data_IF_905492270757
#
_entry.id   IF_905492270757
#
_cell.length_a   1.000
_cell.length_b   1.000
_cell.length_c   1.000
_cell.angle_alpha   90.00
_cell.angle_beta   90.00
_cell.angle_gamma   90.00
#
_symmetry.space_group_name_H-M   'P 1'
#
loop_
_entity.id
_entity.type
_entity.pdbx_description
1 polymer ?
#
# COMPACT_ATOMS: atom_id res chain seq x y z
N UNK A 1 5.67 -19.55 -4.45
CA UNK A 1 5.42 -18.49 -5.64
C UNK A 1 6.69 -17.65 -5.29
N UNK A 2 7.14 -16.57 -5.72
CA UNK A 2 7.90 -15.80 -5.52
C UNK A 2 7.52 -14.58 -5.69
N UNK A 3 7.13 -13.76 -4.08
CA UNK A 3 6.79 -12.45 -4.57
C UNK A 3 7.39 -11.29 -4.03
N UNK A 4 7.32 -10.32 -4.85
CA UNK A 4 8.32 -9.21 -4.71
C UNK A 4 7.36 -7.76 -3.81
N UNK A 5 7.67 -7.43 -3.03
CA UNK A 5 6.69 -6.23 -1.95
C UNK A 5 7.44 -4.91 -2.31
N UNK A 6 6.82 -4.67 -3.66
CA UNK A 6 6.85 -2.84 -3.58
C UNK A 6 6.89 -1.88 -2.40
N UNK A 7 8.07 -1.57 -1.78
CA UNK A 7 8.01 -0.33 -0.79
C UNK A 7 7.98 0.32 -0.84
N UNK A 8 7.35 1.30 0.43
CA UNK A 8 7.33 2.58 0.52
C UNK A 8 7.09 2.95 1.88
N UNK A 9 6.81 3.99 2.39
CA UNK A 9 7.03 4.39 3.95
C UNK A 9 5.74 4.10 4.32
N UNK A 10 5.83 2.92 4.86
CA UNK A 10 4.61 2.33 5.92
C UNK A 10 4.96 1.34 6.51
N UNK A 11 4.61 1.07 8.05
CA UNK A 11 4.79 0.47 8.56
C UNK A 11 4.40 -0.86 9.02
N UNK A 12 3.25 -1.68 8.36
CA UNK A 12 2.86 -2.83 8.60
C UNK A 12 3.58 -3.81 7.45
N UNK A 13 4.19 -3.53 6.41
CA UNK A 13 4.85 -4.30 5.52
C UNK A 13 5.74 -5.61 5.93
N UNK A 14 6.57 -5.52 6.78
CA UNK A 14 7.21 -6.22 7.82
C UNK A 14 6.13 -7.73 8.01
N UNK A 15 4.71 -6.85 8.71
CA UNK A 15 3.99 -8.20 8.97
C UNK A 15 3.32 -8.88 8.09
N UNK A 16 3.37 -8.18 6.70
CA UNK A 16 2.91 -8.95 5.66
C UNK A 16 3.50 -9.96 4.82
N UNK A 17 5.13 -9.07 5.14
CA UNK A 17 6.05 -9.98 4.42
C UNK A 17 6.03 -11.17 5.33
N UNK A 18 6.22 -11.31 6.79
CA UNK A 18 5.92 -12.96 7.60
C UNK A 18 5.15 -13.57 7.24
N UNK A 19 3.70 -12.69 7.42
CA UNK A 19 2.89 -13.75 6.66
C UNK A 19 2.71 -14.17 5.38
N UNK A 20 3.40 -13.93 4.37
CA UNK A 20 3.35 -14.53 3.38
C UNK A 20 4.51 -15.34 3.30
N UNK A 21 5.19 -15.55 4.12
CA UNK A 21 6.86 -16.65 4.38
C UNK A 21 6.23 -17.78 4.91
N UNK A 22 5.38 -17.36 6.50
CA UNK A 22 4.48 -18.35 7.04
C UNK A 22 3.88 -19.40 6.00
N UNK A 23 3.38 -19.33 4.73
CA UNK A 23 2.15 -19.75 4.09
C UNK A 23 3.52 -20.36 3.02
N UNK A 24 4.70 -20.20 2.96
CA UNK A 24 5.47 -20.91 2.22
C UNK A 24 5.88 -20.18 1.19
N UNK A 25 5.74 -18.73 1.08
CA UNK A 25 6.08 -18.16 -0.18
C UNK A 25 7.78 -17.58 0.10
N UNK A 26 8.14 -17.21 -1.21
CA UNK A 26 9.64 -16.83 -1.21
C UNK A 26 9.17 -15.59 -1.57
N UNK A 27 9.76 -14.15 -0.52
CA UNK A 27 9.54 -12.79 -0.65
C UNK A 27 10.74 -11.94 -0.57
N UNK A 28 10.34 -11.33 -1.43
CA UNK A 28 11.62 -9.67 -1.34
C UNK A 28 11.01 -8.82 -1.08
N UNK A 29 11.88 -7.27 -0.83
CA UNK A 29 11.56 -6.20 -0.98
C UNK A 29 12.09 -5.38 -1.59
N UNK A 30 11.57 -4.70 -2.88
CA UNK A 30 12.24 -3.80 -3.51
C UNK A 30 12.21 -2.55 -2.68
N UNK A 31 13.09 -1.75 -2.71
CA UNK A 31 12.37 -0.29 -1.96
C UNK A 31 12.88 0.59 -2.88
N UNK A 32 12.14 1.26 -3.25
CA UNK A 32 12.08 2.85 -4.19
C UNK A 32 12.57 3.35 -3.98
N UNK A 33 14.15 4.03 -4.61
CA UNK A 33 14.97 4.71 -4.51
C UNK A 33 14.38 6.12 -4.73
N UNK A 34 14.11 7.18 -3.51
CA UNK A 34 13.39 8.36 -4.19
C UNK A 34 13.63 9.30 -5.36
N UNK A 35 12.68 9.14 -5.78
CA UNK A 35 12.42 10.03 -7.34
C UNK A 35 13.06 11.42 -7.20
N UNK A 36 13.90 11.95 -7.60
CA UNK A 36 14.16 13.06 -7.69
C UNK A 36 13.44 14.09 -7.74
N UNK A 37 13.18 15.00 -6.90
CA UNK A 37 11.67 15.70 -6.51
C UNK A 37 11.32 16.44 -7.31
N UNK A 38 11.53 16.57 -9.19
CA UNK A 38 11.30 17.15 -10.19
C UNK A 38 10.09 16.40 -10.72
N UNK A 39 9.43 15.32 -10.43
CA UNK A 39 8.62 14.82 -11.27
C UNK A 39 7.13 14.81 -10.87
N UNK A 40 6.34 15.53 -10.55
CA UNK A 40 4.78 15.38 -10.33
C UNK A 40 4.26 14.21 -11.31
N UNK A 41 4.75 14.09 -11.96
CA UNK A 41 4.49 13.21 -13.27
C UNK A 41 5.34 11.63 -13.91
N UNK A 42 5.97 11.53 -13.39
CA UNK A 42 5.98 10.12 -13.37
C UNK A 42 7.21 9.73 -13.14
N UNK A 43 7.57 7.97 -13.47
CA UNK A 43 9.03 7.31 -13.20
C UNK A 43 9.71 7.81 -14.50
N UNK A 44 11.00 8.12 -14.27
CA UNK A 44 11.84 8.38 -15.78
C UNK A 44 12.21 7.32 -16.62
N UNK A 45 12.12 7.12 -17.87
CA UNK A 45 11.96 6.14 -18.75
C UNK A 45 12.66 4.94 -18.41
N UNK A 46 14.02 5.29 -18.17
CA UNK A 46 14.95 4.63 -17.55
C UNK A 46 14.63 3.75 -16.22
N UNK A 47 13.99 4.40 -15.27
CA UNK A 47 13.76 3.70 -14.06
C UNK A 47 12.74 2.74 -14.35
N UNK A 48 11.43 2.98 -15.23
CA UNK A 48 10.90 2.04 -15.34
C UNK A 48 10.94 0.80 -16.67
N UNK A 49 11.95 0.62 -17.39
CA UNK A 49 12.62 -0.26 -17.81
C UNK A 49 13.43 -1.16 -16.90
N UNK A 50 14.05 -0.45 -15.78
CA UNK A 50 14.59 -1.79 -14.76
C UNK A 50 14.13 -2.04 -13.79
N UNK A 51 12.88 -1.56 -13.26
CA UNK A 51 11.74 -1.97 -12.54
C UNK A 51 10.89 -3.21 -13.50
N UNK A 52 10.89 -2.92 -14.65
CA UNK A 52 10.23 -3.76 -15.33
C UNK A 52 11.31 -5.03 -15.54
N UNK A 53 12.35 -5.38 -15.60
CA UNK A 53 13.14 -6.44 -15.46
C UNK A 53 13.26 -6.90 -14.43
N UNK A 54 13.36 -6.19 -13.23
CA UNK A 54 13.10 -6.48 -11.74
C UNK A 54 11.88 -7.71 -11.60
N UNK A 55 10.61 -6.95 -12.24
CA UNK A 55 9.36 -7.65 -12.06
C UNK A 55 9.20 -9.21 -13.27
N UNK A 56 9.87 -8.93 -13.86
CA UNK A 56 9.80 -10.10 -14.42
C UNK A 56 10.77 -11.64 -13.86
N UNK A 57 11.48 -11.37 -12.75
CA UNK A 57 12.19 -12.17 -11.53
C UNK A 57 10.68 -12.90 -10.80
N UNK A 58 9.36 -12.47 -10.39
CA UNK A 58 8.41 -12.44 -9.60
C UNK A 58 7.14 -12.94 -10.22
N UNK A 59 6.68 -13.89 -9.93
CA UNK A 59 5.31 -14.33 -10.51
C UNK A 59 4.51 -13.20 -9.63
N UNK A 60 4.45 -12.67 -8.61
CA UNK A 60 3.71 -11.85 -8.13
C UNK A 60 4.15 -10.58 -7.70
N UNK A 61 3.72 -9.27 -7.92
CA UNK A 61 4.13 -8.21 -7.49
C UNK A 61 2.85 -7.68 -6.38
N UNK A 62 3.73 -7.29 -5.29
CA UNK A 62 2.73 -6.80 -4.16
C UNK A 62 2.78 -5.54 -3.47
N UNK A 63 1.76 -4.60 -3.23
CA UNK A 63 2.14 -3.31 -2.89
C UNK A 63 1.18 -2.95 -1.34
N UNK A 64 1.49 -2.47 -0.40
CA UNK A 64 0.25 -1.65 0.25
C UNK A 64 0.23 0.04 -0.37
N UNK A 65 -1.24 -0.03 0.11
CA UNK A 65 -1.74 0.71 -1.49
C UNK A 65 -1.83 0.35 -3.01
N UNK A 66 -2.75 1.07 -3.64
CA UNK A 66 -1.92 1.09 -4.96
C UNK A 66 -1.31 2.13 -5.74
N UNK A 67 -0.66 1.46 -6.61
CA UNK A 67 0.57 2.47 -7.23
C UNK A 67 0.18 2.36 -9.10
N UNK A 68 -0.68 3.31 -9.86
CA UNK A 68 -0.79 3.13 -11.37
C UNK A 68 0.69 2.92 -11.93
N UNK A 69 1.73 3.01 -11.39
CA UNK A 69 3.25 2.60 -12.30
C UNK A 69 3.49 1.26 -12.44
N UNK A 70 2.98 1.10 -11.33
CA UNK A 70 3.08 -0.60 -10.42
C UNK A 70 2.20 -1.47 -11.18
N UNK A 71 0.58 -0.92 -11.48
CA UNK A 71 0.01 -1.88 -12.04
C UNK A 71 0.53 -2.12 -14.22
N UNK A 72 0.67 -0.66 -14.20
CA UNK A 72 1.14 -0.50 -15.72
C UNK A 72 2.11 -1.07 -16.37
N UNK A 73 3.54 -1.27 -15.87
CA UNK A 73 4.56 -2.27 -15.60
C UNK A 73 3.82 -3.97 -15.74
N UNK A 74 3.18 -4.38 -14.28
CA UNK A 74 2.96 -5.29 -14.48
C UNK A 74 2.10 -5.85 -15.80
N UNK A 75 1.13 -4.74 -16.17
CA UNK A 75 0.28 -5.44 -17.10
C UNK A 75 0.72 -5.59 -18.69
N UNK A 76 2.44 -4.51 -18.54
CA UNK A 76 3.16 -5.05 -19.53
C UNK A 76 4.22 -6.13 -19.80
N UNK A 77 4.90 -6.60 -18.57
CA UNK A 77 5.31 -7.32 -18.52
C UNK A 77 4.43 -9.23 -17.99
N UNK A 78 3.04 -8.69 -18.45
CA UNK A 78 2.26 -9.87 -18.07
C UNK A 78 2.46 -10.60 -16.47
N UNK A 79 3.00 -9.65 -15.50
CA UNK A 79 2.64 -10.00 -14.14
C UNK A 79 1.61 -9.86 -13.18
N UNK A 80 1.31 -10.59 -12.09
CA UNK A 80 0.05 -9.99 -11.17
C UNK A 80 0.25 -8.79 -10.38
N UNK A 81 -0.26 -7.94 -10.36
CA UNK A 81 -0.08 -7.68 -9.70
C UNK A 81 -1.74 -7.53 -8.28
N UNK A 82 -1.40 -7.35 -6.83
CA UNK A 82 -1.83 -7.70 -5.54
C UNK A 82 -1.65 -6.36 -5.13
N UNK A 83 -2.69 -5.07 -4.85
CA UNK A 83 -2.57 -3.97 -3.99
C UNK A 83 -3.78 -4.42 -3.04
N UNK A 84 -3.14 -4.21 -1.62
CA UNK A 84 -4.28 -3.93 -0.73
C UNK A 84 -4.08 -2.50 -0.17
N UNK A 85 -5.23 -1.88 0.24
CA UNK A 85 -4.98 0.08 0.50
C UNK A 85 -5.18 -0.01 2.12
N UNK A 86 -4.57 0.63 2.36
CA UNK A 86 -4.80 0.88 4.16
C UNK A 86 -5.19 2.59 4.17
N UNK A 87 -5.07 3.03 3.61
CA UNK A 87 -5.48 4.74 3.34
C UNK A 87 -7.08 4.79 2.53
N UNK A 88 -7.85 5.67 2.88
CA UNK A 88 -8.72 6.09 2.58
C UNK A 88 -9.05 8.04 2.51
N UNK A 89 -9.59 8.20 1.94
CA UNK A 89 -9.50 8.03 0.24
C UNK A 89 -8.27 8.03 -0.19
N UNK A 90 -7.81 6.75 -1.04
CA UNK A 90 -7.01 6.44 -2.14
C UNK A 90 -7.39 6.92 -3.65
N UNK A 91 -6.47 8.69 -4.31
CA UNK A 91 -6.70 9.33 -5.12
C UNK A 91 -6.41 8.26 -6.13
N UNK A 92 -5.08 7.66 -5.87
CA UNK A 92 -4.60 6.85 -7.41
C UNK A 92 -5.63 5.58 -7.76
N UNK A 93 -6.51 5.20 -6.80
CA UNK A 93 -7.78 4.22 -7.37
C UNK A 93 -8.14 5.21 -8.91
N UNK A 94 -8.63 6.48 -8.77
CA UNK A 94 -9.16 6.69 -10.03
C UNK A 94 -8.51 6.93 -11.16
N UNK A 95 -6.76 6.26 -10.84
CA UNK A 95 -6.23 6.14 -12.48
C UNK A 95 -6.96 5.11 -13.34
N UNK A 96 -6.82 5.65 -14.57
CA UNK A 96 -7.01 4.48 -15.37
C UNK A 96 -6.30 3.07 -15.37
N UNK A 97 -5.15 3.28 -15.06
CA UNK A 97 -4.30 1.89 -14.73
C UNK A 97 -5.44 1.09 -13.55
N UNK A 98 -6.31 1.18 -13.32
CA UNK A 98 -6.80 0.39 -12.29
C UNK A 98 -8.20 -0.97 -13.40
N UNK A 99 -8.17 -0.53 -14.46
CA UNK A 99 -8.60 -1.29 -15.31
C UNK A 99 -7.90 -2.43 -16.19
N UNK A 100 -6.44 -1.99 -15.55
CA UNK A 100 -5.58 -3.11 -16.29
C UNK A 100 -5.84 -4.64 -15.54
N UNK A 101 -5.65 -5.72 -16.35
CA UNK A 101 -6.11 -6.86 -16.17
C UNK A 101 -5.34 -7.53 -15.40
N UNK A 102 -3.86 -7.29 -15.21
CA UNK A 102 -3.03 -7.70 -13.90
C UNK A 102 -3.55 -7.68 -12.88
N UNK A 103 -4.30 -6.55 -12.34
CA UNK A 103 -4.45 -6.28 -10.87
C UNK A 103 -5.21 -7.14 -10.55
N UNK A 104 -5.41 -6.89 -8.84
CA UNK A 104 -6.11 -8.05 -7.79
C UNK A 104 -6.32 -6.61 -6.66
N UNK A 105 -7.30 -5.85 -6.61
CA UNK A 105 -6.86 -4.51 -5.66
C UNK A 105 -8.47 -4.76 -4.77
N UNK A 106 -7.37 -5.69 -3.29
CA UNK A 106 -8.17 -5.52 -2.02
C UNK A 106 -8.46 -3.92 -1.42
N UNK A 107 -9.98 -3.62 -0.71
CA UNK A 107 -10.09 -2.65 -0.47
C UNK A 107 -10.63 -2.64 1.08
N UNK A 108 -10.25 -1.72 1.60
CA UNK A 108 -11.14 -2.10 2.99
C UNK A 108 -11.91 -1.04 3.07
N UNK A 109 -12.12 -0.16 2.61
CA UNK A 109 -13.25 0.87 2.60
C UNK A 109 -14.66 0.13 1.70
N UNK A 110 -15.74 0.11 2.49
CA UNK A 110 -16.71 -0.22 1.32
C UNK A 110 -17.13 0.77 0.41
N UNK A 111 -17.39 1.60 1.19
CA UNK A 111 -17.46 3.00 0.20
C UNK A 111 -16.78 2.97 -1.38
N UNK A 112 -15.64 3.24 -1.30
CA UNK A 112 -14.74 2.79 -2.41
C UNK A 112 -14.84 1.33 -3.12
N UNK A 113 -14.53 0.70 -2.36
CA UNK A 113 -15.25 -1.05 -3.26
C UNK A 113 -16.62 -0.52 -4.14
N UNK A 114 -17.56 -0.25 -3.45
CA UNK A 114 -19.05 -0.26 -4.29
C UNK A 114 -18.60 1.04 -5.68
N UNK A 115 -17.90 2.10 -5.03
CA UNK A 115 -17.72 3.17 -6.39
C UNK A 115 -17.08 2.30 -7.52
N UNK A 116 -16.28 1.99 -6.89
CA UNK A 116 -15.07 1.21 -7.94
C UNK A 116 -15.64 -0.09 -9.28
N UNK A 117 -16.92 -0.39 -8.27
CA UNK A 117 -17.73 -1.61 -8.71
C UNK A 117 -18.65 -1.04 -9.74
N UNK A 118 -19.10 -0.10 -9.29
CA UNK A 118 -20.34 0.50 -9.84
C UNK A 118 -19.32 1.45 -11.69
N UNK A 119 -17.99 1.61 -11.24
CA UNK A 119 -17.52 1.82 -12.48
C UNK A 119 -17.03 1.12 -13.40
N UNK A 120 -17.54 -0.15 -13.29
CA UNK A 120 -17.19 -1.35 -13.76
C UNK A 120 -15.64 -2.08 -13.90
N UNK A 121 -14.67 -1.73 -12.59
CA UNK A 121 -13.79 -2.71 -12.13
C UNK A 121 -13.85 -3.42 -11.75
N UNK A 122 -13.28 -4.74 -12.51
CA UNK A 122 -13.63 -6.22 -12.64
C UNK A 122 -12.91 -7.01 -11.38
N UNK A 123 -11.75 -6.55 -11.15
CA UNK A 123 -10.33 -7.25 -10.30
C UNK A 123 -10.51 -6.73 -8.72
N UNK A 124 -11.67 -6.31 -8.18
CA UNK A 124 -11.57 -5.88 -6.83
C UNK A 124 -12.65 -6.47 -5.70
N UNK A 125 -11.70 -6.66 -4.47
CA UNK A 125 -12.30 -7.68 -3.09
C UNK A 125 -12.45 -6.46 -2.07
N UNK A 126 -13.46 -6.57 -1.81
CA UNK A 126 -13.51 -6.18 -0.12
C UNK A 126 -12.51 -6.90 0.78
N UNK A 127 -11.57 -6.55 1.63
CA UNK A 127 -10.99 -7.05 2.63
C UNK A 127 -10.54 -6.05 3.52
N UNK A 128 -11.33 -5.97 4.95
CA UNK A 128 -10.77 -5.51 5.99
C UNK A 128 -9.58 -5.14 6.18
N UNK A 129 -8.74 -4.12 7.06
CA UNK A 129 -7.54 -4.29 7.93
C UNK A 129 -7.55 -5.20 8.74
N UNK A 130 -6.38 -5.65 8.60
CA UNK A 130 -6.30 -6.59 10.42
C UNK A 130 -4.88 -6.71 10.87
N UNK A 131 -4.85 -6.90 11.66
CA UNK A 131 -3.85 -6.80 13.16
C UNK A 131 -2.54 -7.45 13.39
N UNK A 132 -1.19 -7.77 13.21
CA UNK A 132 -0.92 -9.07 13.91
C UNK A 132 -1.05 -8.94 15.02
N UNK A 133 -1.53 -10.36 15.66
CA UNK A 133 -2.03 -10.41 17.40
C UNK A 133 -0.45 -11.04 17.91
N UNK A 134 -0.19 -11.82 16.98
CA UNK A 134 0.99 -12.30 17.72
C UNK A 134 2.14 -11.16 18.13
N UNK A 135 2.58 -10.80 16.90
CA UNK A 135 3.98 -9.27 17.11
C UNK A 135 3.10 -8.36 18.21
N UNK A 136 1.87 -7.79 18.26
CA UNK A 136 0.97 -7.04 19.34
C UNK A 136 1.31 -7.95 20.93
N UNK A 137 0.63 -9.62 21.18
CA UNK A 137 0.84 -9.94 23.15
C UNK A 137 2.35 -9.78 22.80
N UNK A 138 3.13 -10.27 21.85
CA UNK A 138 4.53 -10.47 22.25
C UNK A 138 4.84 -9.47 22.83
N UNK A 139 4.84 -7.93 22.22
CA UNK A 139 4.72 -6.74 22.74
C UNK A 139 4.77 -6.31 23.89
N UNK A 140 3.32 -6.40 24.12
CA UNK A 140 2.41 -6.36 25.62
C UNK A 140 3.17 -7.21 26.30
N UNK A 141 3.47 -8.98 26.46
CA UNK A 141 4.39 -9.02 27.45
C UNK A 141 5.35 -8.53 28.10
N UNK A 142 6.22 -7.78 26.86
CA UNK A 142 7.78 -7.55 26.66
C UNK A 142 8.17 -6.24 27.40
N UNK A 143 6.25 -5.33 27.86
CA UNK A 143 6.08 -4.65 28.69
C UNK A 143 6.78 -4.39 30.14
N UNK A 144 7.33 -3.94 30.70
CA UNK A 144 7.55 -3.64 31.88
C UNK A 144 6.34 -3.35 32.73
N UNK A 145 6.39 -3.35 34.34
CA UNK A 145 5.01 -2.59 34.94
C UNK A 145 5.28 -1.50 34.63
N UNK A 146 6.10 -0.90 34.91
CA UNK A 146 6.78 0.83 35.50
C UNK A 146 5.78 1.64 33.50
N UNK A 147 6.15 0.98 32.57
CA UNK A 147 5.89 0.91 31.08
C UNK A 147 4.63 0.95 31.46
N UNK A 148 3.98 0.26 31.59
CA UNK A 148 2.16 -0.05 31.64
C UNK A 148 1.56 0.91 32.44
N UNK A 149 2.16 1.16 33.19
CA UNK A 149 1.74 2.48 34.26
C UNK A 149 1.90 3.61 33.65
N UNK A 150 2.58 3.67 32.76
CA UNK A 150 3.18 5.28 32.06
C UNK A 150 2.33 5.29 31.51
N UNK A 151 1.72 4.30 30.32
CA UNK A 151 0.85 4.37 29.25
C UNK A 151 -0.27 3.74 29.52
N UNK A 152 -1.39 3.67 30.74
CA UNK A 152 -2.34 3.63 30.98
C UNK A 152 -3.04 4.58 31.19
N UNK A 153 -4.57 4.41 30.45
CA UNK A 153 -5.01 6.25 30.85
C UNK A 153 -6.22 5.27 30.20
N UNK A 154 -7.55 6.48 30.55
CA UNK A 154 -9.08 5.85 30.92
C UNK A 154 -9.52 6.10 29.11
N UNK A 155 -8.97 6.74 28.54
CA UNK A 155 -8.97 6.84 27.10
C UNK A 155 -7.57 7.82 26.45
N UNK A 156 -7.56 7.15 25.14
CA UNK A 156 -6.26 7.39 24.92
C UNK A 156 -6.36 7.95 22.99
N UNK A 157 -5.97 9.01 22.75
CA UNK A 157 -5.63 9.33 21.12
C UNK A 157 -4.22 8.87 20.90
N UNK A 158 -3.95 8.55 19.63
CA UNK A 158 -2.63 8.40 19.16
C UNK A 158 -3.23 8.45 17.18
N UNK A 159 -2.54 9.58 17.08
CA UNK A 159 -2.50 10.21 15.88
C UNK A 159 -1.90 11.80 15.48
N UNK A 160 -1.97 12.10 14.39
CA UNK A 160 -1.98 13.04 13.72
C UNK A 160 -2.79 14.29 13.79
N UNK A 161 -2.94 15.64 14.09
CA UNK A 161 -4.00 16.72 14.06
C UNK A 161 -3.89 17.19 12.79
N UNK A 162 -3.13 16.54 11.80
CA UNK A 162 -3.23 17.33 10.69
C UNK A 162 -3.44 18.72 10.43
N UNK A 163 -2.16 19.06 10.98
CA UNK A 163 -2.40 21.13 11.24
C UNK A 163 -1.52 21.19 9.93
N UNK A 164 -0.80 20.70 9.40
CA UNK A 164 -0.32 20.30 7.85
C UNK A 164 -0.58 19.53 6.78
N UNK A 165 -1.32 19.88 5.95
CA UNK A 165 -2.16 18.88 4.93
C UNK A 165 -1.87 19.35 3.69
N UNK A 166 -2.35 18.42 2.60
CA UNK A 166 -2.10 18.80 1.37
C UNK A 166 -2.98 19.84 1.03
N UNK A 167 -4.10 19.89 1.35
CA UNK A 167 -5.80 20.67 0.95
C UNK A 167 -5.05 21.93 1.20
N UNK A 168 -4.42 22.19 2.60
CA UNK A 168 -3.81 23.42 2.79
C UNK A 168 -3.22 24.31 1.96
N UNK A 169 -1.90 23.74 1.51
CA UNK A 169 -1.43 24.31 0.07
C UNK A 169 -1.82 23.96 -0.61
N UNK A 170 -3.43 23.70 -1.14
CA UNK A 170 -3.89 23.94 -2.36
C UNK A 170 -5.19 24.52 -2.90
N UNK A 171 -5.61 24.33 -1.58
CA UNK A 171 -6.84 25.54 -0.88
C UNK A 171 -7.21 26.46 -2.13
N UNK A 172 -6.32 27.61 -2.08
CA UNK A 172 -6.80 28.59 -2.59
C UNK A 172 -6.23 28.78 -4.12
N UNK A 173 -6.00 27.36 -4.25
CA UNK A 173 -6.04 27.60 -5.94
C UNK A 173 -6.65 26.35 -6.60
N UNK A 174 -7.30 26.28 -5.83
CA UNK A 174 -8.68 25.09 -6.44
C UNK A 174 -10.18 25.97 -6.92
N UNK A 175 -10.49 25.89 -8.01
CA UNK A 175 -11.78 26.43 -8.57
C UNK A 175 -12.85 26.36 -7.36
N UNK A 176 -13.76 27.50 -7.53
CA UNK A 176 -15.08 28.00 -6.88
C UNK A 176 -15.67 26.97 -7.19
#
# INVERSE_FOLDING_TARGET
>A
MNILIYKWKVFNQADVKSAFEYFGHSVDMYEEKPLSSDSITGIKEHDYVLLADVFREYDVIFSLNYFPHVSDICEQTGRKYVAWTVDSPLISLYHQSVFNSCNNIFIFDKFFYYELKQLGVKNIYYLPLAVNTDRLSSQLDSQTREEKERFSADISFVGSMYHKNSYDDIKDKLPP
#
